data_IF_899503405407
#
_entry.id   IF_899503405407
#
_cell.length_a   1.000
_cell.length_b   1.000
_cell.length_c   1.000
_cell.angle_alpha   90.00
_cell.angle_beta   90.00
_cell.angle_gamma   90.00
#
_symmetry.space_group_name_H-M   'P 1'
#
loop_
_entity.id
_entity.type
_entity.pdbx_description
1 polymer ?
#
# COMPACT_ATOMS: atom_id res chain seq x y z
N UNK A 1 -11.88 6.36 -5.93
CA UNK A 1 -12.15 6.90 -4.65
C UNK A 1 -10.64 7.42 -4.26
N UNK A 2 -9.60 6.32 -4.01
CA UNK A 2 -8.44 6.70 -3.80
C UNK A 2 -7.98 8.34 -4.37
N UNK A 3 -8.08 8.08 -5.94
CA UNK A 3 -7.24 9.64 -6.55
C UNK A 3 -8.43 10.65 -6.25
N UNK A 4 -9.51 10.71 -5.66
CA UNK A 4 -10.98 11.93 -5.44
C UNK A 4 -10.06 12.37 -4.27
N UNK A 5 -9.59 11.44 -2.91
CA UNK A 5 -8.81 11.93 -1.82
C UNK A 5 -8.03 12.18 -1.16
N UNK A 6 -6.97 12.71 -2.12
CA UNK A 6 -5.73 12.90 -2.56
C UNK A 6 -6.35 14.15 -3.34
N UNK A 7 -6.75 14.44 -4.16
CA UNK A 7 -6.50 15.49 -4.91
C UNK A 7 -7.19 17.11 -4.16
N UNK A 8 -7.94 16.93 -3.09
CA UNK A 8 -8.13 17.68 -2.45
C UNK A 8 -7.07 18.62 -1.91
N UNK A 9 -5.87 17.89 -0.79
CA UNK A 9 -4.93 18.06 -0.48
C UNK A 9 -3.84 18.84 -1.29
N UNK A 10 -4.25 17.68 -2.80
CA UNK A 10 -3.29 18.52 -3.57
C UNK A 10 -3.73 19.59 -4.10
N UNK A 11 -4.82 20.60 -4.23
CA UNK A 11 -5.38 21.37 -4.91
C UNK A 11 -4.97 22.36 -3.99
N UNK A 12 -5.18 21.91 -2.54
CA UNK A 12 -4.73 22.91 -1.57
C UNK A 12 -3.22 23.17 -2.05
N UNK A 13 -2.52 22.22 -1.75
CA UNK A 13 -1.01 22.45 -1.64
C UNK A 13 -0.79 23.18 -3.06
N UNK A 14 -1.50 23.20 -4.38
CA UNK A 14 -1.29 24.09 -5.60
C UNK A 14 -1.21 25.44 -4.77
N UNK A 15 -2.41 25.71 -4.12
CA UNK A 15 -2.87 26.81 -3.79
C UNK A 15 -1.67 27.67 -3.12
N UNK A 16 -0.76 26.51 -2.14
CA UNK A 16 -0.09 27.36 -0.97
C UNK A 16 1.47 27.83 -1.72
N UNK A 17 1.99 26.52 -2.14
CA UNK A 17 3.27 26.75 -2.83
C UNK A 17 2.95 27.21 -4.19
N UNK A 18 2.13 27.26 -4.96
CA UNK A 18 1.64 27.91 -6.42
C UNK A 18 2.33 27.02 -7.75
N UNK A 19 2.80 28.25 -8.23
CA UNK A 19 3.06 26.72 -10.05
C UNK A 19 4.62 25.80 -10.31
N UNK A 20 5.49 26.43 -8.80
CA UNK A 20 6.26 25.30 -9.05
C UNK A 20 5.63 23.90 -8.68
N UNK A 21 4.86 23.56 -8.36
CA UNK A 21 4.24 22.43 -7.37
C UNK A 21 3.20 22.30 -9.12
N UNK A 22 2.76 22.45 -9.86
CA UNK A 22 2.12 22.56 -10.94
C UNK A 22 2.85 21.59 -12.00
N UNK A 23 4.07 22.95 -12.15
CA UNK A 23 5.24 21.70 -13.42
C UNK A 23 5.97 20.25 -12.40
N UNK A 24 5.66 20.63 -11.44
CA UNK A 24 6.48 19.24 -10.90
C UNK A 24 5.45 18.02 -10.84
N UNK A 25 3.82 18.45 -10.73
CA UNK A 25 2.70 17.57 -10.83
C UNK A 25 3.07 16.65 -12.11
N UNK A 26 2.71 17.73 -13.33
CA UNK A 26 3.10 17.60 -15.04
C UNK A 26 3.99 16.36 -14.99
N UNK A 27 5.28 16.91 -14.80
CA UNK A 27 6.48 16.13 -15.07
C UNK A 27 6.17 14.70 -14.24
N UNK A 28 5.92 14.72 -13.15
CA UNK A 28 5.61 13.35 -12.03
C UNK A 28 4.34 12.51 -13.28
N UNK A 29 3.61 12.78 -13.07
CA UNK A 29 2.38 12.49 -14.32
C UNK A 29 2.78 11.79 -15.56
N UNK A 30 3.97 12.96 -16.05
CA UNK A 30 4.32 12.43 -17.69
C UNK A 30 5.20 11.42 -17.18
N UNK A 31 6.46 11.29 -16.50
CA UNK A 31 6.68 10.15 -16.18
C UNK A 31 6.06 8.92 -15.63
N UNK A 32 4.92 8.96 -14.98
CA UNK A 32 4.04 8.13 -14.40
C UNK A 32 2.96 7.34 -15.94
N UNK A 33 2.96 8.30 -16.56
CA UNK A 33 2.39 7.43 -18.06
C UNK A 33 3.61 7.27 -19.44
N UNK A 34 4.45 7.61 -18.99
CA UNK A 34 5.95 7.37 -19.98
C UNK A 34 6.05 5.90 -19.33
N UNK A 35 6.01 5.46 -18.16
CA UNK A 35 6.12 4.14 -17.57
C UNK A 35 5.30 3.36 -17.78
N UNK A 36 3.97 3.60 -17.92
CA UNK A 36 3.24 2.54 -18.58
C UNK A 36 3.14 2.10 -19.95
N UNK A 37 3.54 2.90 -20.93
CA UNK A 37 3.84 3.01 -22.21
C UNK A 37 5.30 2.09 -22.64
N UNK A 38 6.18 2.43 -21.21
CA UNK A 38 7.52 1.44 -21.66
C UNK A 38 7.25 0.14 -20.81
N UNK A 39 6.78 -0.17 -20.23
CA UNK A 39 7.11 -0.90 -19.36
C UNK A 39 5.42 -2.38 -19.07
N UNK A 40 4.27 -1.25 -19.12
CA UNK A 40 2.91 -2.48 -19.68
C UNK A 40 2.64 -3.17 -20.97
N UNK A 41 2.75 -1.92 -22.17
CA UNK A 41 2.30 -2.61 -23.26
C UNK A 41 3.47 -3.80 -23.75
N UNK A 42 4.73 -4.20 -23.57
CA UNK A 42 5.56 -5.37 -23.88
C UNK A 42 4.96 -6.51 -22.57
N UNK A 43 4.26 -6.36 -21.52
CA UNK A 43 4.49 -7.34 -21.04
C UNK A 43 2.65 -7.37 -21.01
N UNK A 44 2.06 -7.29 -21.59
CA UNK A 44 0.22 -7.50 -22.24
C UNK A 44 -0.45 -7.16 -21.20
N UNK A 45 -0.03 -5.87 -20.09
CA UNK A 45 -0.85 -5.48 -19.07
C UNK A 45 -1.84 -4.31 -19.51
N UNK A 46 -2.98 -4.13 -18.52
CA UNK A 46 -3.76 -3.38 -19.06
C UNK A 46 -3.41 -2.21 -18.19
N UNK A 47 -3.67 -0.63 -19.10
CA UNK A 47 -3.30 -0.07 -18.27
C UNK A 47 -3.51 0.33 -17.66
N UNK A 48 -3.12 1.22 -16.03
CA UNK A 48 -3.28 1.09 -14.52
C UNK A 48 -3.23 2.79 -14.18
N UNK A 49 -4.41 3.25 -13.57
CA UNK A 49 -3.80 4.72 -12.86
C UNK A 49 -2.96 4.65 -12.04
N UNK A 50 -2.79 3.72 -11.58
CA UNK A 50 -2.22 3.73 -10.22
C UNK A 50 -0.71 4.05 -9.40
N UNK A 51 0.14 4.18 -10.62
CA UNK A 51 1.12 4.62 -10.78
C UNK A 51 0.86 6.53 -10.72
N UNK A 52 -0.41 6.63 -11.17
CA UNK A 52 -0.77 8.17 -11.10
C UNK A 52 -1.20 8.45 -9.70
N UNK A 53 -1.79 8.58 -8.91
CA UNK A 53 -2.26 8.14 -7.77
C UNK A 53 -0.89 8.40 -6.48
N UNK A 54 0.17 7.19 -6.92
CA UNK A 54 1.14 7.62 -6.00
C UNK A 54 1.86 8.28 -6.68
N UNK A 55 2.17 9.19 -7.30
CA UNK A 55 3.13 10.04 -7.95
C UNK A 55 2.32 11.54 -7.31
N UNK A 56 1.00 11.68 -7.93
CA UNK A 56 0.18 12.79 -6.62
C UNK A 56 0.77 12.76 -5.69
N UNK A 57 0.60 11.77 -4.77
CA UNK A 57 1.23 11.55 -3.07
C UNK A 57 2.14 11.80 -2.83
N UNK A 58 3.58 11.90 -3.61
CA UNK A 58 4.93 12.27 -3.70
C UNK A 58 5.19 13.16 -4.09
N UNK A 59 4.07 14.03 -5.37
CA UNK A 59 4.88 15.39 -5.52
C UNK A 59 4.13 16.27 -4.11
N UNK A 60 2.55 16.08 -3.53
CA UNK A 60 2.06 16.43 -2.77
C UNK A 60 3.02 16.83 -1.74
N UNK A 61 3.67 15.64 -1.03
CA UNK A 61 4.72 15.51 0.49
C UNK A 61 5.94 16.16 -0.48
N UNK A 62 6.97 15.95 -1.26
CA UNK A 62 7.93 16.37 -1.66
C UNK A 62 8.17 17.81 -1.40
N UNK A 63 9.78 17.94 -0.88
CA UNK A 63 9.98 19.82 -0.24
C UNK A 63 9.63 20.64 -1.76
N UNK A 64 9.41 21.88 -0.84
CA UNK A 64 9.50 22.82 -1.52
C UNK A 64 10.34 23.30 -3.07
N UNK A 65 11.45 23.40 -2.40
CA UNK A 65 12.69 23.51 -3.04
C UNK A 65 13.50 22.56 -3.77
N UNK A 66 13.14 21.58 -4.88
CA UNK A 66 13.41 20.71 -5.55
C UNK A 66 13.89 20.75 -7.21
N UNK A 67 14.92 20.83 -7.51
CA UNK A 67 15.38 21.01 -8.86
C UNK A 67 14.30 19.88 -9.66
N UNK A 68 13.87 20.09 -11.17
CA UNK A 68 13.58 19.37 -11.70
C UNK A 68 14.17 17.98 -12.06
N UNK A 69 15.63 18.17 -12.66
CA UNK A 69 16.51 16.94 -12.27
C UNK A 69 16.36 16.11 -11.32
N UNK A 70 16.34 16.75 -10.04
CA UNK A 70 16.09 15.64 -9.04
C UNK A 70 15.28 14.95 -8.63
N UNK A 71 14.23 16.17 -8.89
CA UNK A 71 12.42 15.57 -8.95
C UNK A 71 12.27 14.02 -10.05
N UNK A 72 12.93 14.63 -11.74
CA UNK A 72 13.25 12.94 -12.55
C UNK A 72 13.71 11.66 -12.04
N UNK A 73 15.02 12.60 -11.66
CA UNK A 73 15.76 11.34 -10.95
C UNK A 73 14.81 10.53 -9.64
N UNK A 74 14.24 11.48 -8.88
CA UNK A 74 13.42 10.73 -8.11
C UNK A 74 12.22 10.04 -8.20
N UNK A 75 11.66 10.29 -9.20
CA UNK A 75 10.33 9.36 -9.66
C UNK A 75 10.55 8.64 -10.60
N UNK A 76 12.03 8.48 -11.13
CA UNK A 76 12.37 7.31 -11.93
C UNK A 76 13.05 6.21 -11.02
N UNK A 77 13.56 6.68 -9.73
CA UNK A 77 13.65 5.65 -8.99
C UNK A 77 12.45 4.83 -8.27
N UNK A 78 11.82 5.86 -7.65
CA UNK A 78 10.59 5.80 -7.57
C UNK A 78 9.89 4.30 -8.18
N UNK A 79 9.58 5.04 -9.20
CA UNK A 79 8.61 3.93 -10.24
C UNK A 79 9.46 2.46 -10.58
N UNK A 80 10.83 2.64 -10.47
CA UNK A 80 11.72 1.61 -10.71
C UNK A 80 11.94 0.66 -9.30
N UNK A 81 12.00 1.21 -8.35
CA UNK A 81 12.77 0.43 -6.92
C UNK A 81 10.86 0.37 -6.34
N UNK A 82 10.30 1.00 -6.31
CA UNK A 82 9.23 1.31 -5.48
C UNK A 82 8.07 0.30 -6.17
N UNK A 83 7.70 0.14 -7.23
CA UNK A 83 6.85 -0.06 -7.91
C UNK A 83 7.19 -1.60 -9.27
N UNK A 84 8.46 -1.23 -10.14
CA UNK A 84 8.40 -1.98 -10.96
C UNK A 84 9.10 -3.44 -10.61
N UNK A 85 9.90 -3.29 -9.80
CA UNK A 85 11.30 -4.32 -9.12
C UNK A 85 10.28 -5.39 -8.32
N UNK A 86 9.17 -5.31 -8.08
CA UNK A 86 8.30 -6.05 -7.22
C UNK A 86 6.92 -6.29 -8.15
N UNK A 87 6.95 -6.06 -9.56
CA UNK A 87 6.17 -6.46 -10.64
C UNK A 87 4.54 -5.91 -10.66
N UNK A 88 5.01 -4.90 -9.98
CA UNK A 88 3.07 -3.31 -10.10
C UNK A 88 2.77 -3.59 -8.98
N UNK A 89 1.29 -3.13 -8.96
CA UNK A 89 0.49 -3.11 -8.07
C UNK A 89 0.23 -4.52 -7.38
N UNK A 90 -0.08 -3.99 -5.98
CA UNK A 90 -0.42 -5.17 -5.14
C UNK A 90 0.67 -6.32 -4.67
N UNK A 91 1.74 -6.05 -5.80
CA UNK A 91 2.81 -6.82 -5.33
C UNK A 91 4.07 -6.58 -4.56
N UNK A 92 4.18 -5.43 -4.10
CA UNK A 92 4.97 -4.39 -3.24
C UNK A 92 4.50 -4.28 -1.91
N UNK A 93 5.99 -4.34 -1.12
CA UNK A 93 5.15 -4.26 0.31
C UNK A 93 5.71 -3.09 1.12
N UNK A 94 6.27 -2.10 -0.31
CA UNK A 94 6.22 -0.60 0.24
C UNK A 94 5.71 0.19 -0.37
N UNK A 95 5.49 1.14 0.24
CA UNK A 95 4.83 2.63 -0.50
C UNK A 95 5.66 3.07 -1.47
N UNK A 96 5.63 3.01 -2.70
CA UNK A 96 5.92 3.59 -3.66
C UNK A 96 6.78 4.91 -3.72
N UNK A 97 5.36 5.99 -3.07
CA UNK A 97 5.64 7.36 -2.88
C UNK A 97 6.69 7.34 -1.84
N UNK A 98 6.77 6.95 -0.86
CA UNK A 98 7.49 6.58 0.43
C UNK A 98 9.01 6.23 0.17
N UNK A 99 9.49 5.57 -0.88
CA UNK A 99 10.63 5.16 -1.40
C UNK A 99 11.08 5.85 -2.29
N UNK A 100 10.38 6.70 -3.64
CA UNK A 100 10.50 8.08 -4.04
C UNK A 100 10.71 8.81 -2.66
N UNK A 101 10.11 9.56 -1.82
CA UNK A 101 10.60 10.74 -0.94
C UNK A 101 11.67 10.06 -0.19
N UNK A 102 12.07 9.24 0.25
CA UNK A 102 13.40 8.76 0.87
C UNK A 102 14.75 8.80 0.41
N UNK A 103 14.15 8.52 -1.11
CA UNK A 103 15.48 8.47 -2.30
C UNK A 103 15.57 9.90 -2.34
N UNK A 104 14.72 11.25 -2.30
CA UNK A 104 15.06 12.26 -2.73
C UNK A 104 15.58 13.04 -1.50
N UNK A 105 15.13 12.81 0.06
CA UNK A 105 15.37 13.42 1.07
C UNK A 105 16.65 12.85 1.50
N UNK A 106 17.59 11.10 1.19
CA UNK A 106 18.64 10.91 1.62
C UNK A 106 20.35 11.61 0.68
N UNK A 107 19.21 11.30 -0.64
CA UNK A 107 20.14 11.64 -1.99
C UNK A 107 20.52 12.93 -2.03
N UNK A 108 19.46 14.09 -2.01
CA UNK A 108 19.67 15.29 -1.89
C UNK A 108 18.74 16.00 -0.96
N UNK A 109 19.88 15.77 -0.02
CA UNK A 109 19.91 16.71 1.38
C UNK A 109 19.69 17.97 0.99
N UNK A 110 17.99 18.43 1.03
CA UNK A 110 17.54 20.48 0.91
C UNK A 110 18.05 21.15 2.37
N UNK A 111 17.94 22.18 2.14
CA UNK A 111 17.89 22.78 3.44
C UNK A 111 16.73 23.02 4.00
N UNK A 112 15.53 22.99 3.11
CA UNK A 112 14.00 22.84 3.12
C UNK A 112 13.89 22.05 3.24
N UNK A 113 13.78 21.36 4.94
CA UNK A 113 13.20 20.04 4.59
C UNK A 113 11.78 20.05 5.35
N UNK A 114 11.29 21.64 5.79
CA UNK A 114 9.54 21.46 6.34
C UNK A 114 8.59 21.57 5.15
N UNK A 115 8.14 20.56 4.84
CA UNK A 115 7.03 20.26 3.82
C UNK A 115 6.07 21.65 4.16
N UNK A 116 6.51 22.62 3.77
CA UNK A 116 5.45 24.03 4.01
C UNK A 116 4.26 24.11 3.84
N UNK A 117 3.51 23.34 4.28
CA UNK A 117 2.23 23.01 3.86
C UNK A 117 1.23 23.99 5.75
N UNK A 118 0.21 24.62 4.61
CA UNK A 118 -0.45 25.39 5.42
C UNK A 118 -1.51 24.45 6.20
N UNK A 119 -2.62 25.19 6.71
CA UNK A 119 -3.48 24.88 7.08
C UNK A 119 -4.35 24.29 6.50
N UNK A 120 -4.78 24.63 5.22
CA UNK A 120 -5.28 24.43 3.71
C UNK A 120 -5.44 23.08 3.90
N UNK A 121 -3.69 22.80 3.38
CA UNK A 121 -3.65 21.42 3.36
C UNK A 121 -3.70 20.45 3.77
N UNK A 122 -3.48 21.00 5.64
CA UNK A 122 -3.99 19.99 6.86
C UNK A 122 -5.15 19.71 6.16
N UNK A 123 -6.37 20.52 6.48
CA UNK A 123 -7.58 20.66 6.99
C UNK A 123 -8.43 19.23 5.44
N UNK A 124 -7.58 19.70 4.39
CA UNK A 124 -8.11 19.23 3.54
C UNK A 124 -7.60 17.71 3.01
N UNK A 125 -6.10 17.24 3.79
CA UNK A 125 -5.80 15.91 4.26
C UNK A 125 -6.50 15.18 5.02
N UNK A 126 -7.42 15.94 5.99
CA UNK A 126 -8.06 15.09 7.35
C UNK A 126 -9.33 14.88 6.06
N UNK A 127 -9.61 15.76 5.17
CA UNK A 127 -11.28 15.19 4.85
C UNK A 127 -11.42 14.00 3.70
N UNK A 128 -9.78 14.57 3.19
CA UNK A 128 -9.74 13.42 2.13
C UNK A 128 -9.03 11.71 2.76
N UNK A 129 -8.66 11.93 4.10
CA UNK A 129 -8.75 10.52 5.01
C UNK A 129 -10.14 10.28 5.77
N UNK A 130 -10.99 11.21 5.71
CA UNK A 130 -12.42 11.16 6.08
C UNK A 130 -13.04 10.07 5.14
N UNK A 131 -12.74 10.40 4.43
CA UNK A 131 -13.53 9.82 2.49
C UNK A 131 -12.87 8.64 2.33
N UNK A 132 -11.79 8.32 2.92
CA UNK A 132 -10.70 6.91 2.70
C UNK A 132 -11.59 6.05 3.89
N UNK A 133 -11.28 6.59 4.99
CA UNK A 133 -12.37 5.56 6.01
C UNK A 133 -13.37 6.13 6.12
N UNK A 134 -14.21 6.22 5.47
CA UNK A 134 -15.70 6.03 5.24
C UNK A 134 -15.97 5.44 4.09
N UNK A 135 -15.09 4.87 3.07
CA UNK A 135 -14.78 3.83 2.13
C UNK A 135 -14.05 2.55 2.42
N UNK A 136 -13.78 2.55 3.76
CA UNK A 136 -12.66 1.27 4.30
C UNK A 136 -12.02 1.00 3.55
N UNK A 137 -11.09 2.03 3.11
CA UNK A 137 -10.03 2.03 2.48
C UNK A 137 -9.05 2.58 3.11
N UNK A 138 -9.09 3.40 4.25
CA UNK A 138 -8.35 3.59 4.93
C UNK A 138 -8.89 3.13 6.69
N UNK A 139 -7.70 1.88 7.54
CA UNK A 139 -8.04 1.41 8.54
C UNK A 139 -7.94 2.38 10.14
N UNK A 140 -8.98 2.60 10.07
CA UNK A 140 -9.41 3.47 11.19
C UNK A 140 -8.03 3.04 13.07
N UNK A 141 -7.83 1.90 12.75
CA UNK A 141 -7.22 1.26 13.35
C UNK A 141 -5.43 1.52 13.54
N UNK A 142 -5.45 1.84 12.42
CA UNK A 142 -3.91 2.34 11.85
C UNK A 142 -3.82 3.96 12.03
N UNK A 143 -5.05 4.77 11.86
CA UNK A 143 -5.11 6.13 12.45
C UNK A 143 -4.76 6.20 14.13
N UNK A 144 -5.80 5.36 14.38
CA UNK A 144 -5.83 5.48 15.91
C UNK A 144 -4.03 5.10 16.44
N UNK A 145 -3.91 4.24 16.19
CA UNK A 145 -2.38 3.92 16.63
C UNK A 145 -1.39 4.86 16.64
N UNK A 146 -1.74 5.51 15.68
CA UNK A 146 -0.45 6.20 14.90
C UNK A 146 -0.91 7.80 16.41
N UNK A 147 -2.21 8.23 16.42
CA UNK A 147 -2.09 8.98 17.02
C UNK A 147 -2.04 8.99 18.24
N UNK A 148 -2.53 7.84 18.89
CA UNK A 148 -2.07 7.06 20.33
C UNK A 148 -0.42 7.50 20.74
N UNK A 149 0.56 6.97 19.61
CA UNK A 149 1.37 6.48 20.34
C UNK A 149 2.46 8.47 20.05
N UNK A 150 1.82 8.86 18.88
CA UNK A 150 2.65 9.93 18.83
C UNK A 150 2.12 11.08 20.21
N UNK A 151 0.80 10.70 20.58
CA UNK A 151 0.49 12.02 21.74
C UNK A 151 1.17 11.35 23.21
N UNK A 152 1.06 9.79 23.08
CA UNK A 152 1.90 9.59 24.29
C UNK A 152 3.38 9.56 24.62
N UNK A 153 3.85 9.15 23.77
CA UNK A 153 5.08 9.75 23.42
C UNK A 153 5.71 10.93 23.76
N UNK A 154 4.59 11.89 22.87
CA UNK A 154 5.07 13.21 22.90
C UNK A 154 4.60 13.51 24.35
N UNK A 155 3.50 13.31 25.26
CA UNK A 155 3.43 13.55 26.64
C UNK A 155 4.60 12.89 27.50
N UNK A 156 5.14 12.11 27.39
CA UNK A 156 6.45 11.31 27.76
C UNK A 156 7.12 12.07 27.64
N UNK A 157 7.81 12.34 26.15
CA UNK A 157 9.08 12.79 25.91
C UNK A 157 8.55 14.68 24.94
N UNK A 158 8.90 16.02 25.64
CA UNK A 158 8.59 17.12 25.16
C UNK A 158 9.69 17.03 24.12
N UNK A 159 8.92 17.33 22.91
CA UNK A 159 9.69 17.60 21.39
C UNK A 159 10.46 18.76 21.65
N UNK A 160 11.85 19.34 21.29
CA UNK A 160 12.64 20.41 21.03
C UNK A 160 11.68 21.78 20.71
N UNK A 161 11.69 22.38 21.14
CA UNK A 161 11.44 23.69 20.98
C UNK A 161 11.06 24.32 19.50
N UNK A 162 12.22 23.86 18.60
CA UNK A 162 12.38 24.25 17.22
C UNK A 162 11.26 23.57 16.32
N UNK A 163 10.82 22.35 16.85
CA UNK A 163 9.64 21.59 16.00
C UNK A 163 8.46 22.24 15.15
N UNK A 164 8.21 21.87 14.06
CA UNK A 164 6.67 22.43 14.12
C UNK A 164 5.73 22.41 15.00
N UNK A 165 4.54 23.21 14.53
CA UNK A 165 3.65 23.11 15.63
C UNK A 165 2.99 21.67 15.28
N UNK A 166 2.49 21.15 16.62
CA UNK A 166 2.37 19.62 16.60
C UNK A 166 0.45 19.48 16.60
N UNK A 167 0.09 18.95 16.24
CA UNK A 167 0.20 18.49 14.70
C UNK A 167 0.42 19.02 13.58
N UNK A 168 1.58 18.55 12.95
CA UNK A 168 2.09 19.29 11.76
C UNK A 168 1.22 18.78 10.56
N UNK A 169 1.03 19.69 9.63
CA UNK A 169 0.60 19.47 8.70
C UNK A 169 1.17 18.43 7.16
N UNK A 170 2.24 18.24 7.29
CA UNK A 170 3.04 16.89 6.92
C UNK A 170 2.61 15.50 7.38
N UNK A 171 2.53 15.78 9.00
CA UNK A 171 2.17 14.51 9.74
C UNK A 171 0.83 14.42 9.37
N UNK A 172 -0.42 15.37 8.73
CA UNK A 172 -1.53 14.80 9.18
C UNK A 172 -1.64 14.33 7.19
N UNK A 173 -1.01 15.18 6.39
CA UNK A 173 -0.95 14.49 4.71
C UNK A 173 -0.40 13.17 4.99
N UNK A 174 1.06 13.01 5.81
CA UNK A 174 1.98 11.56 5.76
C UNK A 174 1.01 10.20 6.30
N UNK A 175 0.20 10.77 7.63
CA UNK A 175 -0.44 9.89 8.10
C UNK A 175 -1.78 9.30 7.22
N UNK A 176 -2.58 10.33 6.65
CA UNK A 176 -3.34 9.42 5.72
C UNK A 176 -3.26 9.21 4.36
N UNK A 177 -2.04 9.06 3.86
CA UNK A 177 -1.53 9.09 2.49
C UNK A 177 -0.83 8.35 2.64
N UNK A 178 0.52 8.33 3.41
CA UNK A 178 1.62 7.26 3.40
C UNK A 178 1.50 6.60 4.44
N UNK A 179 1.15 6.54 5.49
CA UNK A 179 1.57 5.91 6.47
C UNK A 179 -0.12 4.68 6.36
N UNK A 180 -0.95 4.95 6.63
CA UNK A 180 -2.01 4.87 5.99
C UNK A 180 -1.96 4.25 5.25
N UNK A 181 -1.67 4.05 3.87
CA UNK A 181 -1.83 3.34 2.75
C UNK A 181 -2.45 1.77 2.84
N UNK A 182 -3.12 1.51 2.10
CA UNK A 182 -3.71 0.00 2.24
C UNK A 182 -2.89 -1.04 1.46
N UNK A 183 -1.90 -0.81 0.72
CA UNK A 183 -1.07 -1.88 0.25
C UNK A 183 -0.14 -2.02 1.17
N UNK A 184 0.56 -1.02 1.90
CA UNK A 184 1.79 -1.62 2.86
C UNK A 184 1.35 -1.70 4.32
N UNK A 185 0.23 -1.09 4.71
CA UNK A 185 -0.21 -1.51 6.40
C UNK A 185 -0.70 -3.06 6.21
N UNK A 186 -0.29 -3.48 7.74
CA UNK A 186 -0.87 -4.82 8.00
C UNK A 186 -2.24 -5.15 7.61
N UNK A 187 -2.23 -6.65 7.32
CA UNK A 187 -3.72 -7.12 7.06
C UNK A 187 -4.41 -7.24 8.11
N UNK A 188 -3.92 -7.88 9.29
CA UNK A 188 -4.63 -8.19 10.78
C UNK A 188 -4.62 -7.26 11.78
N UNK A 189 -6.26 -7.36 11.86
CA UNK A 189 -6.70 -5.80 13.07
C UNK A 189 -5.51 -6.37 14.26
N UNK A 190 -4.91 -7.02 14.63
CA UNK A 190 -3.45 -6.55 15.48
C UNK A 190 -2.72 -6.02 14.97
N UNK A 191 -2.15 -6.98 13.52
CA UNK A 191 -1.06 -6.01 13.00
C UNK A 191 -1.34 -4.63 12.92
N UNK A 192 -2.57 -3.91 12.41
CA UNK A 192 -2.86 -2.55 12.26
C UNK A 192 -2.65 -1.48 13.46
N UNK A 193 -2.79 -2.37 14.20
CA UNK A 193 -2.38 -1.26 15.35
C UNK A 193 -1.15 -1.65 16.04
N UNK A 194 -0.68 -2.37 15.70
CA UNK A 194 0.47 -2.21 16.14
C UNK A 194 1.64 -1.76 14.93
N UNK A 195 1.24 -1.53 14.12
CA UNK A 195 2.12 -1.23 12.85
C UNK A 195 1.57 0.76 12.66
N UNK A 196 0.43 1.20 13.12
CA UNK A 196 0.14 2.11 13.71
C UNK A 196 1.32 2.89 14.61
N UNK A 197 0.56 2.26 16.13
CA UNK A 197 1.61 2.30 17.02
C UNK A 197 3.31 2.57 16.72
N UNK A 198 3.58 1.79 15.98
CA UNK A 198 5.44 1.79 15.50
C UNK A 198 5.69 3.30 15.07
N UNK A 199 4.85 3.11 13.87
CA UNK A 199 4.46 4.14 12.62
C UNK A 199 4.66 5.60 13.34
N UNK A 200 3.71 6.06 14.35
CA UNK A 200 3.77 7.23 15.73
C UNK A 200 4.68 7.32 16.29
N UNK A 201 5.42 5.97 17.12
CA UNK A 201 6.26 6.43 18.08
C UNK A 201 7.60 6.09 17.30
N UNK A 202 7.70 5.94 15.88
CA UNK A 202 9.04 6.44 14.88
C UNK A 202 9.27 7.68 14.53
N UNK A 203 7.94 8.35 14.87
CA UNK A 203 7.91 9.81 13.83
C UNK A 203 8.09 10.57 15.15
N UNK A 204 8.23 10.56 16.32
CA UNK A 204 8.14 11.30 17.49
C UNK A 204 9.74 11.05 18.17
N UNK A 205 10.52 9.46 17.98
CA UNK A 205 11.64 9.34 18.04
C UNK A 205 12.32 9.80 17.11
N UNK A 206 12.41 10.74 15.86
CA UNK A 206 12.73 10.59 14.77
C UNK A 206 12.97 12.41 14.64
N UNK A 207 11.74 13.01 15.32
CA UNK A 207 11.72 14.18 15.65
C UNK A 207 11.89 14.77 16.85
N UNK A 208 12.51 13.96 17.59
CA UNK A 208 13.24 14.22 18.83
C UNK A 208 14.84 14.49 18.52
N UNK A 209 15.21 13.27 17.32
CA UNK A 209 16.99 12.94 17.36
C UNK A 209 16.83 14.63 16.29
N UNK A 210 16.48 15.79 16.28
CA UNK A 210 16.22 16.83 15.24
C UNK A 210 16.22 15.91 13.99
N UNK A 211 15.67 15.56 13.28
CA UNK A 211 15.04 15.33 12.04
C UNK A 211 14.01 16.23 11.86
N UNK A 212 14.05 16.73 10.57
CA UNK A 212 12.93 17.54 10.39
C UNK A 212 11.16 17.10 10.19
N UNK A 213 10.49 17.41 9.81
CA UNK A 213 9.29 16.46 10.04
C UNK A 213 9.15 16.27 8.46
N UNK A 214 8.98 16.23 8.02
CA UNK A 214 9.04 15.49 6.59
C UNK A 214 9.60 14.13 6.52
N UNK A 215 11.33 13.95 6.69
CA UNK A 215 12.18 12.95 6.89
C UNK A 215 11.41 11.98 8.16
N UNK A 216 10.64 12.51 9.38
CA UNK A 216 10.39 12.06 10.30
C UNK A 216 9.00 11.36 10.17
N UNK A 217 8.66 11.60 8.63
CA UNK A 217 7.18 10.80 8.65
C UNK A 217 7.06 10.13 7.22
N UNK A 218 8.37 10.26 6.56
CA UNK A 218 8.51 9.50 5.57
C UNK A 218 8.99 7.65 6.19
N UNK A 219 9.97 8.40 6.73
CA UNK A 219 11.20 6.45 7.28
C UNK A 219 10.44 6.11 8.01
N UNK A 220 9.25 6.68 9.34
CA UNK A 220 8.74 5.57 9.61
C UNK A 220 7.47 5.10 8.66
N UNK A 221 6.87 5.75 8.13
CA UNK A 221 5.98 5.16 6.79
C UNK A 221 6.98 3.89 5.99
N UNK A 222 8.20 3.85 5.95
CA UNK A 222 9.14 2.80 5.33
C UNK A 222 9.45 1.82 6.05
N UNK A 223 9.74 1.90 7.55
CA UNK A 223 10.22 0.82 8.36
C UNK A 223 8.95 0.41 9.00
N UNK A 224 7.94 1.08 9.26
CA UNK A 224 6.62 0.54 10.09
C UNK A 224 6.20 -0.69 8.77
N UNK A 225 6.40 -0.69 8.09
CA UNK A 225 5.71 -1.44 6.56
C UNK A 225 6.62 -2.90 6.33
N UNK A 226 8.03 -2.48 7.04
CA UNK A 226 9.11 -3.82 7.11
C UNK A 226 8.64 -5.07 7.99
N UNK A 227 7.88 -4.15 9.30
CA UNK A 227 7.53 -5.18 10.74
C UNK A 227 6.00 -5.26 10.10
N UNK A 228 5.48 -5.14 9.32
CA UNK A 228 4.09 -5.26 9.13
C UNK A 228 3.40 -6.19 7.60
N UNK A 229 4.93 -7.23 7.87
CA UNK A 229 4.83 -8.39 7.10
C UNK A 229 3.38 -9.13 7.06
N UNK A 230 2.84 -8.97 5.82
CA UNK A 230 1.49 -9.30 5.33
C UNK A 230 1.96 -10.60 3.96
N UNK A 231 2.48 -11.38 4.27
CA UNK A 231 2.78 -12.68 3.26
C UNK A 231 3.88 -12.10 2.07
N UNK A 232 4.91 -13.00 2.11
CA UNK A 232 5.83 -12.28 1.17
C UNK A 232 5.65 -12.31 0.39
N UNK A 233 6.17 -11.28 -0.79
CA UNK A 233 5.95 -10.63 -2.01
C UNK A 233 6.52 -12.09 -2.86
N UNK A 234 5.62 -12.37 -4.21
CA UNK A 234 6.64 -13.71 -4.21
C UNK A 234 6.48 -14.85 -4.51
N UNK A 235 6.16 -15.23 -2.84
CA UNK A 235 5.28 -16.48 -2.38
C UNK A 235 3.86 -16.38 -2.30
N UNK A 236 3.16 -16.09 -1.21
CA UNK A 236 1.91 -16.03 -1.19
C UNK A 236 1.03 -15.67 -2.19
N UNK A 237 1.60 -14.41 -2.56
CA UNK A 237 0.62 -14.00 -4.05
C UNK A 237 0.57 -14.56 -5.59
N UNK A 238 1.48 -15.29 -5.19
CA UNK A 238 1.51 -16.56 -6.68
C UNK A 238 0.08 -17.16 -6.54
N UNK A 239 -0.49 -17.45 -5.45
CA UNK A 239 -2.10 -17.63 -5.90
C UNK A 239 -2.35 -16.93 -6.95
N UNK A 240 -2.59 -15.78 -6.95
CA UNK A 240 -2.95 -14.61 -8.74
C UNK A 240 -1.97 -15.00 -9.61
N UNK A 241 -1.02 -15.63 -9.76
CA UNK A 241 -0.30 -16.28 -10.70
C UNK A 241 -1.34 -16.79 -11.76
N UNK A 242 -1.66 -16.45 -13.23
CA UNK A 242 -2.12 -17.79 -14.23
C UNK A 242 -1.79 -18.76 -14.13
N UNK A 243 -0.44 -19.17 -14.46
CA UNK A 243 0.40 -20.32 -14.42
C UNK A 243 -0.35 -21.22 -13.39
N UNK A 244 -0.27 -20.96 -12.22
CA UNK A 244 -1.07 -21.08 -10.78
C UNK A 244 -2.09 -21.49 -10.83
N UNK A 245 -2.99 -20.46 -11.46
CA UNK A 245 -4.59 -20.84 -11.12
C UNK A 245 -4.94 -21.94 -12.12
N UNK A 246 -4.46 -21.83 -13.73
CA UNK A 246 -4.64 -22.78 -14.65
C UNK A 246 -4.24 -24.10 -13.58
N UNK A 247 -3.72 -24.19 -13.20
CA UNK A 247 -3.63 -25.96 -12.34
C UNK A 247 -4.55 -26.30 -11.31
N UNK A 248 -5.79 -25.62 -11.27
CA UNK A 248 -7.29 -25.75 -11.01
C UNK A 248 -7.83 -26.01 -11.74
N UNK A 249 -7.90 -26.00 -13.13
CA UNK A 249 -8.74 -26.12 -14.19
C UNK A 249 -8.64 -27.95 -14.22
N UNK A 250 -10.14 -28.31 -14.28
CA UNK A 250 -9.73 -30.51 -14.75
C UNK A 250 -9.56 -30.62 -13.33
N UNK A 251 -9.47 -30.47 -12.17
CA UNK A 251 -9.01 -31.09 -10.93
C UNK A 251 -10.58 -31.46 -10.29
N UNK A 252 -10.54 -32.53 -9.78
CA UNK A 252 -11.42 -33.56 -8.96
C UNK A 252 -11.81 -32.68 -7.49
N UNK A 253 -12.88 -31.66 -7.20
CA UNK A 253 -13.04 -31.48 -6.12
C UNK A 253 -13.65 -32.11 -5.22
N UNK A 254 -14.66 -33.06 -5.37
CA UNK A 254 -15.49 -33.72 -5.15
C UNK A 254 -15.85 -35.31 -5.41
N UNK A 255 -15.33 -36.42 -4.43
CA UNK A 255 -15.69 -37.56 -4.90
C UNK A 255 -17.25 -37.85 -5.23
N UNK A 256 -17.48 -39.31 -5.86
CA UNK A 256 -18.58 -39.67 -6.29
C UNK A 256 -19.49 -39.76 -4.96
N UNK A 257 -19.01 -40.23 -3.78
CA UNK A 257 -19.64 -40.48 -2.78
C UNK A 257 -20.10 -39.13 -2.08
N UNK A 258 -19.82 -38.07 -2.68
CA UNK A 258 -19.93 -36.26 -1.85
C UNK A 258 -19.14 -35.62 -1.05
N UNK A 259 -17.94 -36.45 -1.12
CA UNK A 259 -16.58 -36.09 0.19
C UNK A 259 -15.62 -34.88 -0.77
N UNK A 260 -15.34 -33.49 -0.28
CA UNK A 260 -14.81 -32.50 -0.72
C UNK A 260 -13.63 -33.12 -0.59
N UNK A 261 -12.55 -33.22 -1.63
CA UNK A 261 -11.37 -33.55 -1.46
C UNK A 261 -10.08 -32.61 -1.71
N UNK A 262 -10.38 -31.79 -2.57
CA UNK A 262 -9.53 -30.84 -3.30
C UNK A 262 -8.80 -29.86 -2.26
N UNK A 263 -7.15 -30.42 -1.86
CA UNK A 263 -6.27 -29.87 -1.75
C UNK A 263 -4.72 -29.00 -2.04
N UNK A 264 -4.03 -28.34 -1.56
CA UNK A 264 -2.97 -27.98 -2.17
C UNK A 264 -2.09 -28.89 -1.76
N UNK A 265 -1.29 -29.47 -2.23
CA UNK A 265 0.01 -30.16 -1.94
C UNK A 265 1.59 -29.67 -1.44
N UNK A 266 2.56 -29.76 -0.53
CA UNK A 266 3.76 -29.45 -0.57
C UNK A 266 4.12 -29.78 -1.75
N UNK A 267 4.90 -29.43 -2.89
CA UNK A 267 5.87 -29.68 -4.11
C UNK A 267 4.78 -29.78 -5.39
N UNK A 268 4.73 -30.81 -6.14
CA UNK A 268 3.96 -31.16 -7.38
C UNK A 268 2.86 -32.20 -7.14
N UNK A 269 1.53 -31.40 -7.22
CA UNK A 269 0.41 -33.05 -7.03
C UNK A 269 1.13 -33.91 -8.31
N UNK A 270 0.36 -35.22 -7.19
CA UNK A 270 0.42 -36.49 -8.23
C UNK A 270 -1.12 -36.81 -8.18
N UNK A 271 -1.81 -36.56 -7.74
CA UNK A 271 -3.58 -36.76 -7.23
C UNK A 271 -4.15 -36.06 -8.65
N UNK A 272 -5.56 -36.46 -8.78
CA UNK A 272 -6.22 -35.64 -9.61
C UNK A 272 -6.91 -34.47 -8.97
N UNK A 273 -7.51 -34.52 -7.47
CA UNK A 273 -7.49 -33.80 -6.60
C UNK A 273 -6.53 -33.19 -5.68
N UNK A 274 -5.58 -33.02 -6.24
CA UNK A 274 -3.95 -32.40 -5.57
C UNK A 274 -3.89 -31.24 -6.87
N UNK A 275 -3.77 -29.79 -5.94
CA UNK A 275 -2.84 -28.79 -6.87
C UNK A 275 -1.74 -28.48 -6.46
N UNK A 276 -0.45 -27.95 -7.25
CA UNK A 276 0.84 -27.42 -6.88
C UNK A 276 0.92 -26.34 -5.62
N UNK A 277 1.93 -27.11 -4.80
CA UNK A 277 2.14 -26.15 -3.60
C UNK A 277 2.66 -24.87 -4.47
N UNK A 278 2.58 -23.74 -3.88
CA UNK A 278 3.24 -22.52 -3.98
C UNK A 278 5.14 -22.50 -2.87
N UNK A 279 6.20 -22.98 -3.38
CA UNK A 279 6.96 -22.82 -2.95
C UNK A 279 7.12 -22.12 -1.89
N UNK A 280 7.97 -22.36 -0.73
CA UNK A 280 7.62 -20.65 0.50
C UNK A 280 6.35 -20.44 0.99
N UNK A 281 5.66 -20.57 -0.01
CA UNK A 281 3.83 -20.45 0.60
C UNK A 281 3.14 -21.34 1.23
N UNK A 282 3.16 -22.16 1.98
CA UNK A 282 2.44 -23.40 1.96
C UNK A 282 1.39 -22.92 3.04
N UNK A 283 1.28 -21.80 3.91
CA UNK A 283 0.01 -21.41 4.24
C UNK A 283 -1.03 -21.10 3.32
N UNK A 284 -0.57 -20.16 2.82
CA UNK A 284 -1.43 -19.60 1.79
C UNK A 284 -2.52 -20.28 0.62
N UNK A 285 -1.06 -21.42 0.35
CA UNK A 285 -2.04 -22.92 -0.42
C UNK A 285 -2.93 -23.64 -0.12
N UNK A 286 -2.46 -23.53 1.77
CA UNK A 286 -3.79 -23.70 2.76
C UNK A 286 -5.32 -23.35 2.95
N UNK A 287 -4.60 -22.17 2.56
CA UNK A 287 -5.51 -20.82 2.78
C UNK A 287 -6.64 -21.38 1.77
N UNK A 288 -6.31 -20.86 0.71
CA UNK A 288 -6.83 -21.36 -0.79
C UNK A 288 -7.50 -22.59 -0.51
N UNK A 289 -7.26 -23.64 -0.41
CA UNK A 289 -7.80 -25.26 -0.63
C UNK A 289 -9.04 -25.19 0.60
N UNK A 290 -8.66 -25.04 1.50
CA UNK A 290 -9.28 -24.58 2.79
C UNK A 290 -11.08 -23.55 2.49
N UNK A 291 -10.79 -22.57 1.78
CA UNK A 291 -11.63 -21.50 1.10
C UNK A 291 -12.56 -22.27 0.06
N UNK A 292 -11.99 -23.14 -0.26
CA UNK A 292 -12.70 -23.55 -1.61
C UNK A 292 -13.75 -24.86 -1.17
N UNK A 293 -12.37 -25.95 -0.37
CA UNK A 293 -13.34 -26.58 0.15
C UNK A 293 -14.50 -25.82 1.29
N UNK A 294 -14.78 -24.29 1.75
CA UNK A 294 -15.70 -24.09 2.60
C UNK A 294 -16.52 -23.83 1.17
N UNK A 295 -16.66 -23.37 0.53
CA UNK A 295 -17.85 -23.06 -0.69
C UNK A 295 -18.34 -24.21 -1.20
N UNK A 296 -17.49 -25.30 -1.38
CA UNK A 296 -17.98 -26.41 -1.76
C UNK A 296 -19.02 -27.19 -0.55
N UNK A 297 -18.44 -26.77 0.52
CA UNK A 297 -19.06 -27.39 1.65
C UNK A 297 -20.62 -27.46 1.46
N UNK A 298 -22.10 -27.63 2.88
CA UNK A 298 -22.97 -27.59 3.05
C UNK A 298 -23.57 -26.15 3.00
N UNK A 299 -22.98 -25.25 3.62
CA UNK A 299 -22.92 -24.17 4.06
C UNK A 299 -22.86 -23.00 2.76
N UNK A 300 -22.37 -23.85 1.82
CA UNK A 300 -21.53 -22.40 0.84
C UNK A 300 -22.58 -23.08 -0.82
N UNK A 301 -22.10 -23.43 -2.04
CA UNK A 301 -22.56 -23.51 -2.98
C UNK A 301 -22.72 -25.28 -3.10
N UNK A 302 -22.71 -26.06 -2.14
CA UNK A 302 -22.64 -27.65 -2.16
C UNK A 302 -24.21 -28.05 -2.21
N UNK A 303 -25.24 -27.48 -1.83
CA UNK A 303 -26.68 -27.43 -2.10
C UNK A 303 -26.89 -27.33 -3.70
N UNK A 304 -26.23 -26.15 -4.10
CA UNK A 304 -26.82 -25.58 -5.58
C UNK A 304 -26.05 -26.72 -6.34
N UNK A 305 -24.59 -27.21 -6.09
CA UNK A 305 -24.32 -27.74 -6.88
C UNK A 305 -24.67 -29.25 -6.94
N UNK A 306 -25.47 -29.74 -6.14
CA UNK A 306 -26.28 -30.89 -5.88
C UNK A 306 -27.43 -31.06 -6.44
N UNK A 307 -28.13 -29.98 -6.68
CA UNK A 307 -28.96 -29.69 -7.20
C UNK A 307 -28.92 -29.92 -8.87
N UNK A 308 -28.27 -29.01 -9.11
CA UNK A 308 -27.46 -28.71 -10.57
C UNK A 308 -26.88 -30.18 -11.52
N UNK A 309 -26.53 -30.83 -10.07
CA UNK A 309 -25.85 -32.82 -10.52
C UNK A 309 -27.37 -33.84 -11.04
N UNK A 310 -28.13 -33.46 -9.92
CA UNK A 310 -29.66 -34.17 -9.93
C UNK A 310 -30.69 -33.88 -11.34
N UNK A 311 -30.35 -32.21 -12.06
CA UNK A 311 -31.34 -32.28 -13.15
C UNK A 311 -32.23 -31.23 -12.60
N UNK A 312 -32.16 -30.89 -11.47
CA UNK A 312 -33.44 -30.06 -11.45
C UNK A 312 -33.43 -28.60 -11.13
N UNK A 313 -31.79 -28.55 -11.99
CA UNK A 313 -31.60 -26.97 -12.30
C UNK A 313 -31.09 -27.14 -13.29
N UNK A 314 -31.48 -26.67 -14.95
CA UNK A 314 -31.01 -26.48 -16.03
C UNK A 314 -29.91 -24.94 -15.95
#
# INVERSE_FOLDING_TARGET
MSAAAISAPLIAAIAERGWPLLIALVLALGLAVLRQVAFARPRGRPAGWDGAVTAVVFVTLMPARVSLSQLGLAMSFRLVMGDLVFGGRGRGFLSPAAVGLAFLLYSFPTSDTAAGFGMGTALAAVAGGALLLGARILSWRVVAGCCAATIALRLAWPMPGDWPVWPGATLIVGLMFLIGNPVAAACTDAGRWAYGLLAGALVVVLGHQGHAELPAVVFPALLATIFAQSETPGLGARIADPAWQVLWAGRRAVTPSGKIVISVVRGNATGPSEVDGISGATRSGIGVARMVRFWLGPEGFGPFLARLRSGEIR
#
